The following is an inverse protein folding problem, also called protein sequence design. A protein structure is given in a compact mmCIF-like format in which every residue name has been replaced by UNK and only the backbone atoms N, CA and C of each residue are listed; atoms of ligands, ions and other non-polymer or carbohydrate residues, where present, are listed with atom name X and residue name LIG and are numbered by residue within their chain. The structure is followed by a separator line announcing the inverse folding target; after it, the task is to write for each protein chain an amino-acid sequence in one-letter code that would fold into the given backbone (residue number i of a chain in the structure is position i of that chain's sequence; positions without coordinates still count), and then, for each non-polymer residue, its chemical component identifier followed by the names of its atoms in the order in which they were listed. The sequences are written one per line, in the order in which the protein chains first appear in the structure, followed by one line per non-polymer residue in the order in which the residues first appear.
data_IF_782687489412
#
_entry.id   IF_782687489412
#
_cell.length_a   1.000
_cell.length_b   1.000
_cell.length_c   1.000
_cell.angle_alpha   90.00
_cell.angle_beta   90.00
_cell.angle_gamma   90.00
#
_symmetry.space_group_name_H-M   'P 1'
#
loop_
_entity.id
_entity.type
_entity.pdbx_description
1 polymer ?
#
# COMPACT_ATOMS: atom_id res chain seq x y z
N UNK A 1 -14.73 22.58 -15.98
CA UNK A 1 -14.84 20.42 -15.84
C UNK A 1 -15.88 20.27 -14.93
N UNK A 2 -15.85 20.95 -13.56
CA UNK A 2 -16.18 20.46 -12.70
C UNK A 2 -17.63 20.86 -12.87
N UNK A 3 -18.34 21.52 -13.37
CA UNK A 3 -19.73 22.18 -13.49
C UNK A 3 -20.49 21.17 -14.11
N UNK A 4 -19.92 20.75 -15.48
CA UNK A 4 -20.88 19.67 -16.13
C UNK A 4 -20.21 18.39 -15.52
N UNK A 5 -19.41 17.83 -14.34
CA UNK A 5 -19.83 17.26 -13.18
C UNK A 5 -20.90 17.28 -12.85
N UNK A 6 -21.03 18.61 -11.63
CA UNK A 6 -22.48 18.53 -11.13
C UNK A 6 -23.10 18.44 -11.44
N UNK A 7 -23.57 18.83 -13.01
CA UNK A 7 -25.23 18.91 -13.54
C UNK A 7 -24.88 17.58 -14.00
N UNK A 8 -24.36 16.50 -14.78
CA UNK A 8 -24.48 15.05 -14.76
C UNK A 8 -25.32 14.67 -13.37
N UNK A 9 -24.16 14.82 -12.12
CA UNK A 9 -24.70 13.81 -10.63
C UNK A 9 -25.90 14.29 -10.31
N UNK A 10 -26.40 15.81 -10.60
CA UNK A 10 -27.74 16.28 -10.33
C UNK A 10 -28.95 15.85 -11.28
N UNK A 11 -28.47 14.92 -12.82
CA UNK A 11 -29.59 14.41 -13.39
C UNK A 11 -30.24 12.91 -12.61
N UNK A 12 -28.87 12.07 -11.80
CA UNK A 12 -29.29 11.14 -10.91
C UNK A 12 -29.32 11.45 -9.66
N UNK A 13 -30.09 13.05 -9.40
CA UNK A 13 -30.33 12.85 -8.03
C UNK A 13 -29.14 12.47 -6.90
N UNK A 14 -27.76 12.60 -7.57
CA UNK A 14 -26.43 12.71 -7.15
C UNK A 14 -26.13 14.16 -6.22
N UNK A 15 -25.69 14.06 -4.99
CA UNK A 15 -25.00 15.45 -4.30
C UNK A 15 -23.82 15.40 -4.44
N UNK A 16 -22.68 16.08 -4.26
CA UNK A 16 -21.17 15.84 -4.37
C UNK A 16 -21.22 16.22 -3.09
N UNK A 17 -20.15 15.94 -2.21
CA UNK A 17 -19.66 15.91 -0.72
C UNK A 17 -18.27 16.80 -0.98
N UNK A 18 -18.71 18.22 -1.22
CA UNK A 18 -17.61 18.89 -0.97
C UNK A 18 -16.64 19.31 0.51
N UNK A 19 -17.01 18.46 1.11
CA UNK A 19 -15.64 18.17 2.37
C UNK A 19 -14.80 16.74 1.91
N UNK A 20 -15.38 15.93 1.05
CA UNK A 20 -14.39 14.42 0.75
C UNK A 20 -13.56 15.22 -0.64
N UNK A 21 -14.15 16.21 -1.67
CA UNK A 21 -13.33 16.38 -2.38
C UNK A 21 -12.61 17.22 -2.57
N UNK A 22 -11.14 16.73 -3.19
CA UNK A 22 -10.34 17.55 -3.28
C UNK A 22 -9.81 18.06 -4.72
N UNK A 23 -9.26 18.76 -5.06
CA UNK A 23 -8.47 18.87 -6.92
C UNK A 23 -7.13 18.64 -7.01
N UNK A 24 -6.98 17.62 -7.31
CA UNK A 24 -4.95 17.99 -7.16
C UNK A 24 -4.38 17.90 -8.96
N UNK A 25 -3.59 18.98 -8.87
CA UNK A 25 -3.28 19.29 -10.19
C UNK A 25 -1.62 18.95 -10.22
N UNK A 26 -1.48 17.92 -11.82
CA UNK A 26 0.18 17.79 -11.70
C UNK A 26 0.42 18.38 -12.95
N UNK A 27 1.77 19.17 -12.12
CA UNK A 27 2.54 19.79 -13.41
C UNK A 27 1.86 21.06 -13.55
N UNK A 28 1.23 21.53 -12.99
CA UNK A 28 0.34 22.87 -13.08
C UNK A 28 0.45 23.86 -12.12
N UNK A 29 -0.50 25.13 -12.04
CA UNK A 29 -0.95 25.99 -11.11
C UNK A 29 -1.68 25.19 -9.93
N UNK A 30 -1.43 25.48 -8.63
CA UNK A 30 -1.80 24.87 -7.84
C UNK A 30 -3.35 25.66 -7.28
N UNK A 31 -4.34 26.05 -8.47
CA UNK A 31 -5.87 26.94 -7.95
C UNK A 31 -6.90 25.74 -7.21
N UNK A 32 -7.67 26.41 -6.01
CA UNK A 32 -8.92 26.12 -6.12
C UNK A 32 -10.07 26.26 -7.10
N UNK A 33 -11.16 25.34 -7.10
CA UNK A 33 -12.28 24.96 -8.01
C UNK A 33 -12.83 26.08 -7.07
N UNK A 34 -13.52 27.20 -7.64
CA UNK A 34 -14.60 27.77 -7.10
C UNK A 34 -15.92 27.22 -7.86
N UNK A 35 -16.92 27.11 -6.83
CA UNK A 35 -18.25 26.56 -7.90
C UNK A 35 -18.95 27.80 -8.30
N UNK A 36 -20.39 27.71 -8.75
CA UNK A 36 -21.11 29.07 -8.97
C UNK A 36 -21.70 28.97 -7.77
N UNK A 37 -22.30 28.42 -6.93
CA UNK A 37 -23.20 28.09 -5.36
C UNK A 37 -22.18 29.03 -4.67
N UNK A 38 -21.04 29.58 -4.82
CA UNK A 38 -19.68 30.08 -3.89
C UNK A 38 -18.91 28.51 -3.22
N UNK A 39 -19.38 27.59 -3.39
CA UNK A 39 -18.87 26.34 -2.67
C UNK A 39 -17.35 26.36 -3.23
N UNK A 40 -16.55 25.94 -2.43
CA UNK A 40 -14.75 25.69 -2.66
C UNK A 40 -14.03 24.20 -2.65
N UNK A 41 -14.29 23.88 -4.27
CA UNK A 41 -13.05 22.66 -4.11
C UNK A 41 -11.32 22.86 -3.82
N UNK A 42 -11.26 22.52 -2.69
CA UNK A 42 -9.58 23.06 -2.27
C UNK A 42 -8.69 22.30 -3.42
N UNK A 43 -7.41 22.47 -3.71
CA UNK A 43 -6.49 22.35 -4.17
C UNK A 43 -5.70 21.37 -3.42
N UNK A 44 -4.92 20.36 -3.21
CA UNK A 44 -4.02 19.41 -2.50
C UNK A 44 -3.02 19.08 -3.28
N UNK A 45 -1.59 19.46 -2.57
CA UNK A 45 -0.79 18.80 -3.08
C UNK A 45 -0.46 17.00 -2.39
N UNK A 46 -1.55 16.51 -1.57
CA UNK A 46 -1.54 15.15 -1.16
C UNK A 46 -3.03 14.51 -1.12
N UNK A 47 -3.77 14.41 -2.07
CA UNK A 47 -4.71 13.04 -1.53
C UNK A 47 -4.47 12.28 -0.38
N UNK A 48 -5.12 12.66 0.58
CA UNK A 48 -5.12 11.67 1.86
C UNK A 48 -4.86 10.50 1.56
N UNK A 49 -6.36 10.04 0.73
CA UNK A 49 -6.35 8.65 0.55
C UNK A 49 -7.28 8.33 -0.58
N UNK A 50 -6.64 7.79 -1.73
CA UNK A 50 -7.69 6.89 -2.47
C UNK A 50 -7.14 5.83 -3.09
N UNK A 51 -8.53 4.89 -2.66
CA UNK A 51 -8.44 3.54 -3.13
C UNK A 51 -7.46 3.06 -1.23
N UNK A 52 -7.53 3.68 -0.66
CA UNK A 52 -6.47 3.40 0.63
C UNK A 52 -4.84 3.65 0.08
N UNK A 53 -4.63 4.22 -0.82
CA UNK A 53 -3.43 4.73 -1.39
C UNK A 53 -3.27 6.40 -1.39
N UNK A 54 -2.33 7.05 -1.00
CA UNK A 54 -1.70 8.08 -0.36
C UNK A 54 -0.95 8.58 -2.06
N UNK A 55 -1.88 9.59 -3.03
CA UNK A 55 -1.64 10.05 -4.13
C UNK A 55 -1.02 11.34 -3.71
N UNK A 56 0.53 11.87 -4.44
CA UNK A 56 1.09 13.17 -4.43
C UNK A 56 0.75 13.95 -5.93
N UNK A 57 1.45 14.70 -5.78
CA UNK A 57 1.01 15.71 -6.98
C UNK A 57 2.31 15.74 -7.91
N UNK A 58 3.28 14.98 -7.58
CA UNK A 58 4.64 15.17 -7.77
C UNK A 58 4.51 13.43 -8.90
N UNK A 59 3.71 12.59 -8.40
CA UNK A 59 3.32 11.14 -8.45
C UNK A 59 4.64 10.07 -8.22
N UNK A 60 4.96 10.34 -7.02
CA UNK A 60 5.99 9.62 -6.36
C UNK A 60 5.27 8.86 -5.18
N UNK A 61 5.26 7.41 -5.77
CA UNK A 61 4.81 6.93 -4.63
C UNK A 61 5.12 6.51 -2.81
N UNK A 62 6.63 7.08 -3.24
CA UNK A 62 7.52 7.04 -1.16
C UNK A 62 6.16 6.82 -0.36
N UNK A 63 5.56 8.08 -0.14
CA UNK A 63 4.56 8.33 0.75
C UNK A 63 3.73 7.09 1.04
N UNK A 64 2.92 6.83 -0.22
CA UNK A 64 1.90 5.65 -0.42
C UNK A 64 2.57 4.37 0.30
N UNK A 65 3.83 3.90 -0.06
CA UNK A 65 4.50 2.53 -0.10
C UNK A 65 4.82 2.83 2.10
N UNK A 66 5.76 4.03 2.35
CA UNK A 66 5.79 4.19 3.93
C UNK A 66 4.30 3.95 4.39
N UNK A 67 3.30 4.29 3.60
CA UNK A 67 2.06 4.75 4.78
C UNK A 67 1.72 2.81 4.86
N UNK A 68 2.01 1.99 3.75
CA UNK A 68 1.75 0.32 4.03
C UNK A 68 2.58 0.16 4.91
N UNK A 69 4.06 0.64 4.97
CA UNK A 69 4.73 -0.32 5.93
C UNK A 69 3.82 -0.14 6.90
N UNK A 70 3.72 1.17 7.31
CA UNK A 70 3.52 1.75 8.73
C UNK A 70 2.27 0.66 9.13
N UNK A 71 1.34 0.78 8.69
CA UNK A 71 -0.53 0.49 8.62
C UNK A 71 0.82 -1.69 8.67
N UNK A 72 1.14 -2.11 8.48
CA UNK A 72 1.69 -3.62 8.38
C UNK A 72 2.02 -3.46 9.90
N UNK A 73 2.98 -2.35 10.27
CA UNK A 73 3.82 -2.43 11.90
C UNK A 73 2.43 -2.51 12.76
N UNK A 74 1.67 -1.53 12.60
CA UNK A 74 0.56 -1.48 13.22
C UNK A 74 -0.04 -2.60 13.57
N UNK A 75 -0.41 -3.62 12.92
CA UNK A 75 -0.98 -4.72 12.71
C UNK A 75 -0.33 -5.63 13.44
N UNK A 76 1.21 -5.69 13.39
CA UNK A 76 2.12 -6.37 14.26
C UNK A 76 2.10 -5.81 15.64
N UNK A 77 1.75 -4.54 15.68
CA UNK A 77 2.44 -4.12 17.26
C UNK A 77 0.77 -4.81 17.94
N UNK A 78 -0.65 -4.55 17.29
CA UNK A 78 -2.07 -5.43 17.86
C UNK A 78 -1.67 -6.68 18.04
N UNK A 79 -1.34 -7.39 17.22
CA UNK A 79 -1.29 -8.99 17.52
C UNK A 79 0.23 -9.40 18.06
N UNK A 80 0.45 -8.47 18.63
CA UNK A 80 1.54 -8.80 19.69
C UNK A 80 1.96 -9.48 20.65
N UNK A 81 0.24 -9.85 21.32
CA UNK A 81 -0.04 -10.36 22.72
C UNK A 81 -0.14 -12.55 21.94
N UNK A 82 -0.65 -12.53 20.68
CA UNK A 82 -0.76 -13.26 19.98
C UNK A 82 0.93 -13.71 19.20
N UNK A 83 1.34 -12.76 19.07
CA UNK A 83 2.71 -13.65 18.65
C UNK A 83 3.51 -14.13 19.24
N UNK A 84 3.79 -13.35 21.23
CA UNK A 84 4.32 -13.88 22.19
C UNK A 84 3.89 -15.00 22.75
N UNK A 85 2.79 -15.68 22.84
CA UNK A 85 2.26 -16.57 23.23
C UNK A 85 2.74 -18.05 22.20
N UNK A 86 3.20 -18.43 23.17
CA UNK A 86 4.11 -19.82 22.48
C UNK A 86 3.07 -21.36 22.81
N UNK A 87 1.95 -20.85 23.06
CA UNK A 87 1.20 -21.80 22.66
C UNK A 87 0.27 -22.21 21.39
N UNK A 88 0.67 -20.80 20.67
CA UNK A 88 0.25 -20.73 19.34
C UNK A 88 1.04 -21.08 18.42
N UNK A 89 0.69 -22.44 17.77
CA UNK A 89 1.27 -22.67 16.66
C UNK A 89 1.80 -22.15 15.70
N UNK A 90 3.14 -22.55 15.07
CA UNK A 90 4.03 -21.95 14.02
C UNK A 90 3.09 -21.56 12.65
N UNK A 91 2.35 -22.90 12.48
CA UNK A 91 1.49 -22.89 11.56
C UNK A 91 0.77 -21.50 11.44
N UNK A 92 0.09 -21.54 12.70
CA UNK A 92 -1.58 -20.64 12.83
C UNK A 92 -0.61 -19.14 12.72
N UNK A 93 0.66 -18.80 13.18
CA UNK A 93 1.57 -17.80 13.07
C UNK A 93 1.75 -17.19 11.83
N UNK A 94 1.91 -18.40 11.04
CA UNK A 94 2.59 -18.23 9.62
C UNK A 94 1.22 -18.04 8.92
N UNK A 95 -0.02 -18.12 9.25
CA UNK A 95 -1.51 -17.99 8.38
C UNK A 95 -1.53 -16.66 8.42
N UNK A 96 -1.78 -16.08 9.90
CA UNK A 96 -2.12 -14.73 10.44
C UNK A 96 -1.19 -13.84 9.27
N UNK A 97 0.35 -14.00 9.65
CA UNK A 97 0.88 -13.70 8.61
C UNK A 97 0.48 -13.00 7.24
N UNK A 98 0.69 -14.47 6.31
CA UNK A 98 0.30 -14.29 5.24
C UNK A 98 -1.45 -13.55 4.88
N UNK A 99 -2.43 -13.74 5.67
CA UNK A 99 -4.03 -13.07 5.83
C UNK A 99 -4.15 -11.65 5.99
N UNK A 100 -3.32 -11.28 6.88
CA UNK A 100 -3.56 -10.15 7.70
C UNK A 100 -2.13 -9.15 7.03
N UNK A 101 -0.89 -9.27 7.64
CA UNK A 101 0.46 -8.26 7.94
C UNK A 101 0.70 -8.12 6.58
N UNK A 102 0.84 -9.82 5.84
CA UNK A 102 1.15 -9.52 4.29
C UNK A 102 0.03 -8.83 3.46
N UNK A 103 -0.93 -9.02 3.39
CA UNK A 103 -1.76 -8.55 2.75
C UNK A 103 -2.00 -6.96 2.52
N UNK A 104 -1.79 -6.46 4.30
CA UNK A 104 -1.69 -4.69 4.38
C UNK A 104 -0.70 -4.21 3.48
N UNK A 105 0.78 -5.16 4.17
CA UNK A 105 2.15 -4.69 3.49
C UNK A 105 1.96 -4.30 1.62
N UNK A 106 1.57 -5.63 0.87
CA UNK A 106 1.57 -5.75 -0.40
C UNK A 106 0.41 -5.10 -0.96
N UNK A 107 -0.57 -4.82 -0.30
CA UNK A 107 -1.41 -3.82 -0.65
C UNK A 107 -1.01 -3.09 -2.02
N UNK A 108 -1.24 -3.25 -3.58
CA UNK A 108 -0.94 -2.06 -4.60
C UNK A 108 0.46 -2.05 -4.74
N UNK A 109 1.51 -3.48 -4.30
CA UNK A 109 2.55 -3.19 -4.66
C UNK A 109 3.14 -3.55 -6.33
N UNK A 110 2.16 -3.76 -6.98
CA UNK A 110 2.49 -4.22 -8.32
C UNK A 110 2.92 -3.38 -9.03
N UNK A 111 3.10 -1.63 -8.68
CA UNK A 111 3.10 -0.54 -9.21
C UNK A 111 4.33 0.11 -8.46
N UNK A 112 4.82 -0.43 -7.49
CA UNK A 112 5.96 0.28 -7.00
C UNK A 112 7.35 -0.10 -7.81
N UNK A 113 8.38 1.13 -7.52
CA UNK A 113 9.29 1.33 -8.13
C UNK A 113 10.36 0.54 -7.23
N UNK A 114 11.06 -0.24 -7.67
CA UNK A 114 12.04 -0.62 -7.15
C UNK A 114 13.20 0.30 -6.25
N UNK A 115 13.78 0.32 -5.24
CA UNK A 115 14.42 0.63 -4.28
C UNK A 115 14.76 0.20 -2.85
N UNK A 116 16.46 0.04 -3.09
CA UNK A 116 16.61 -0.88 -1.96
C UNK A 116 16.56 -0.38 -0.34
N UNK A 117 16.22 0.99 -0.72
CA UNK A 117 15.73 1.43 0.96
C UNK A 117 14.18 1.41 1.48
N UNK A 118 13.32 0.69 0.27
CA UNK A 118 12.36 0.23 0.39
C UNK A 118 12.13 -1.39 0.92
N UNK A 119 13.11 -2.15 0.03
CA UNK A 119 13.70 -3.47 0.33
C UNK A 119 14.11 -3.99 1.63
N UNK A 120 14.83 -2.59 2.64
CA UNK A 120 15.06 -2.84 3.54
C UNK A 120 14.10 -2.41 4.54
N UNK A 121 13.51 -1.46 4.46
CA UNK A 121 11.96 -1.62 5.17
C UNK A 121 11.36 -2.46 5.44
N UNK A 122 10.90 -3.38 4.22
CA UNK A 122 10.11 -4.27 3.99
C UNK A 122 10.48 -5.50 4.78
N UNK A 123 12.12 -5.65 4.52
CA UNK A 123 12.57 -7.16 5.44
C UNK A 123 12.65 -6.47 6.43
N UNK A 124 12.92 -5.95 7.55
CA UNK A 124 12.96 -5.42 8.62
C UNK A 124 11.36 -5.59 8.78
N UNK A 125 10.23 -5.09 8.39
CA UNK A 125 9.18 -5.06 8.88
C UNK A 125 8.58 -6.84 9.06
N UNK A 126 8.74 -7.24 8.26
CA UNK A 126 8.75 -8.88 8.00
C UNK A 126 9.60 -9.54 9.12
N UNK A 127 11.17 -9.41 9.27
CA UNK A 127 11.81 -9.80 10.52
C UNK A 127 11.41 -9.62 11.83
N UNK A 128 10.43 -7.97 11.87
CA UNK A 128 10.07 -7.92 13.46
C UNK A 128 8.68 -8.94 13.90
N UNK A 129 8.13 -9.22 12.93
CA UNK A 129 6.62 -10.10 12.92
C UNK A 129 7.66 -11.41 13.20
N UNK A 130 8.76 -12.25 12.21
CA UNK A 130 9.32 -13.45 13.09
C UNK A 130 10.05 -13.32 13.91
N UNK A 131 10.77 -12.12 14.05
CA UNK A 131 10.86 -12.45 15.76
C UNK A 131 10.57 -12.39 16.98
N UNK A 132 9.11 -11.92 16.86
CA UNK A 132 8.26 -12.05 18.11
C UNK A 132 7.54 -13.07 17.90
N UNK A 133 7.17 -13.47 16.98
CA UNK A 133 6.90 -14.88 16.69
C UNK A 133 7.43 -16.03 16.95
N UNK A 134 8.21 -16.02 16.91
CA UNK A 134 9.42 -17.06 17.08
C UNK A 134 10.17 -16.67 19.12
N UNK A 135 9.34 -15.53 19.58
CA UNK A 135 9.76 -15.55 20.67
C UNK A 135 11.53 -15.08 21.04
N UNK A 136 12.42 -14.54 19.89
CA UNK A 136 13.12 -14.41 19.59
C UNK A 136 13.74 -12.37 20.33
N UNK A 137 14.72 -12.21 21.03
CA UNK A 137 14.87 -10.80 20.99
C UNK A 137 16.09 -11.01 20.35
N UNK A 138 16.37 -8.94 19.96
CA UNK A 138 17.35 -9.32 19.47
C UNK A 138 19.03 -9.32 20.40
N UNK A 139 18.77 -9.14 21.13
CA UNK A 139 19.86 -9.56 22.56
C UNK A 139 20.24 -11.02 22.44
N UNK A 140 19.74 -11.98 21.83
CA UNK A 140 20.30 -13.15 21.73
C UNK A 140 21.09 -13.32 20.17
N UNK A 141 21.30 -12.50 19.65
CA UNK A 141 22.28 -12.30 18.54
C UNK A 141 22.07 -12.94 17.30
N UNK A 142 20.63 -13.80 17.36
CA UNK A 142 20.18 -15.28 16.24
C UNK A 142 20.28 -14.22 14.95
N UNK A 143 20.82 -14.89 13.49
CA UNK A 143 20.50 -14.01 12.54
C UNK A 143 19.31 -14.29 12.19
N UNK A 144 18.71 -13.46 10.79
CA UNK A 144 17.57 -13.21 10.42
C UNK A 144 17.25 -14.60 9.86
N UNK A 145 18.37 -15.54 8.98
CA UNK A 145 17.96 -16.75 8.43
C UNK A 145 17.93 -17.68 9.12
N UNK A 146 18.35 -17.98 10.50
CA UNK A 146 18.12 -18.75 11.64
C UNK A 146 16.40 -18.61 12.05
N UNK A 147 16.19 -17.20 12.67
CA UNK A 147 15.26 -17.13 12.72
C UNK A 147 13.88 -17.95 11.60
N UNK A 148 14.26 -17.22 10.19
CA UNK A 148 12.96 -17.92 9.40
C UNK A 148 13.22 -19.48 8.95
N UNK A 149 14.61 -19.78 9.48
CA UNK A 149 14.38 -21.15 9.69
C UNK A 149 13.46 -21.63 10.62
N UNK A 150 13.51 -21.18 11.72
CA UNK A 150 13.02 -21.82 12.82
C UNK A 150 11.33 -21.18 12.68
N UNK A 151 11.30 -20.13 12.03
CA UNK A 151 9.60 -20.04 11.62
C UNK A 151 8.84 -20.87 10.68
N UNK A 152 9.62 -21.51 9.44
CA UNK A 152 9.62 -22.33 8.08
C UNK A 152 9.21 -20.82 7.19
N UNK A 153 9.48 -19.93 6.96
CA UNK A 153 9.52 -18.59 6.66
C UNK A 153 10.64 -18.53 5.28
N UNK A 154 10.16 -19.75 4.00
CA UNK A 154 10.97 -19.71 2.86
C UNK A 154 11.09 -18.86 1.99
N UNK A 155 10.53 -17.98 1.61
CA UNK A 155 9.64 -16.99 0.82
C UNK A 155 10.04 -15.45 1.25
N UNK A 156 10.31 -14.30 1.00
CA UNK A 156 10.45 -13.10 2.10
C UNK A 156 9.31 -12.35 1.27
N UNK A 157 8.92 -11.45 1.99
CA UNK A 157 7.88 -10.05 1.48
C UNK A 157 8.51 -9.47 0.42
N UNK A 158 9.82 -9.41 -0.11
CA UNK A 158 10.21 -8.72 -1.21
C UNK A 158 10.36 -10.13 -2.34
N UNK A 159 10.39 -10.74 -2.35
CA UNK A 159 10.00 -12.05 -3.36
C UNK A 159 8.64 -12.02 -3.80
N UNK A 160 7.24 -12.27 -2.77
CA UNK A 160 6.42 -12.01 -2.82
C UNK A 160 6.16 -10.53 -3.81
N UNK A 161 6.76 -9.81 -3.51
CA UNK A 161 5.94 -8.41 -4.37
C UNK A 161 6.89 -8.57 -5.39
N UNK A 162 8.00 -8.82 -6.14
CA UNK A 162 8.27 -9.17 -7.20
C UNK A 162 7.72 -10.17 -7.79
N UNK A 163 7.24 -11.11 -7.40
CA UNK A 163 6.03 -12.29 -8.04
C UNK A 163 4.84 -11.38 -8.26
N UNK A 164 4.22 -10.48 -7.64
CA UNK A 164 2.95 -10.07 -7.78
C UNK A 164 3.24 -8.86 -8.95
N UNK A 165 4.51 -8.31 -8.97
CA UNK A 165 5.22 -7.39 -10.41
C UNK A 165 5.28 -8.31 -11.83
N UNK A 166 5.55 -9.54 -11.26
CA UNK A 166 5.69 -10.28 -12.80
C UNK A 166 4.61 -10.67 -12.78
N UNK A 167 3.38 -10.89 -11.98
CA UNK A 167 1.97 -11.21 -12.68
C UNK A 167 1.27 -10.50 -13.19
N UNK A 168 1.49 -8.88 -12.45
CA UNK A 168 0.71 -8.06 -13.32
C UNK A 168 1.30 -7.74 -14.79
N UNK A 169 2.55 -7.30 -15.14
CA UNK A 169 3.20 -7.30 -16.34
C UNK A 169 3.04 -8.45 -17.25
N UNK A 170 2.73 -9.69 -16.69
CA UNK A 170 2.34 -10.72 -17.34
C UNK A 170 1.08 -10.60 -17.94
N UNK A 171 0.13 -9.74 -16.95
CA UNK A 171 -1.64 -9.38 -17.36
C UNK A 171 -1.33 -8.09 -18.05
N UNK A 172 -0.63 -7.01 -17.96
CA UNK A 172 -0.12 -5.81 -18.97
C UNK A 172 -0.09 -6.77 -20.77
N UNK A 173 0.97 -7.25 -20.94
CA UNK A 173 1.30 -8.23 -21.84
C UNK A 173 -0.04 -8.65 -22.21
N UNK A 174 -0.37 -9.35 -22.27
CA UNK A 174 -1.86 -9.70 -22.60
C UNK A 174 -2.99 -8.79 -23.14
N UNK A 175 -2.96 -7.83 -22.81
CA UNK A 175 -4.52 -7.05 -22.90
C UNK A 175 -4.06 -6.28 -24.72
N UNK A 176 -5.05 -6.03 -25.32
CA UNK A 176 -5.21 -5.34 -26.30
C UNK A 176 -4.11 -3.85 -26.67
N UNK A 177 -3.49 -3.61 -27.67
CA UNK A 177 -2.94 -2.39 -27.95
C UNK A 177 -3.38 -1.23 -27.43
N UNK A 178 -4.95 -1.00 -27.63
CA UNK A 178 -5.50 0.06 -27.39
C UNK A 178 -5.81 0.83 -25.75
N UNK A 179 -5.52 -0.29 -25.05
CA UNK A 179 -5.46 -0.26 -23.66
C UNK A 179 -4.54 0.85 -22.87
N UNK A 180 -5.11 1.97 -22.20
CA UNK A 180 -4.35 2.73 -21.81
C UNK A 180 -3.08 2.18 -20.94
N UNK A 181 -3.18 1.08 -20.23
CA UNK A 181 -1.98 0.37 -19.11
C UNK A 181 -0.67 -0.07 -19.85
N UNK A 182 -1.07 -0.90 -21.30
CA UNK A 182 -0.34 -1.17 -22.38
C UNK A 182 0.73 -0.35 -22.92
N UNK A 183 -0.33 1.07 -23.55
CA UNK A 183 0.48 2.02 -24.23
C UNK A 183 1.55 2.80 -23.28
N UNK A 184 1.48 3.08 -21.64
CA UNK A 184 2.04 3.64 -20.93
C UNK A 184 3.16 2.76 -20.51
N UNK A 185 3.02 1.70 -20.43
CA UNK A 185 3.81 0.76 -19.47
C UNK A 185 4.74 -0.37 -20.84
N UNK A 186 4.04 -0.38 -21.99
CA UNK A 186 5.08 -0.75 -22.98
C UNK A 186 5.44 0.21 -24.20
#
# INVERSE_FOLDING_TARGET
MARKLIEEYKKWELEVNITKTECMTVGGPQENIVLEDGSVIKNCDKYKKYLGLKITNDGKLDEGIKDRIMQGRRAISVLNGVLRDQGISKANKKNIYNTVVKSIITYGSEVWREKQNRENMLSATEMDYWRRSAGKTKREQITNNRVREIMGAEHTIVDDIRTKQLIWFGHVQRMPDHRIPKQILL
#
